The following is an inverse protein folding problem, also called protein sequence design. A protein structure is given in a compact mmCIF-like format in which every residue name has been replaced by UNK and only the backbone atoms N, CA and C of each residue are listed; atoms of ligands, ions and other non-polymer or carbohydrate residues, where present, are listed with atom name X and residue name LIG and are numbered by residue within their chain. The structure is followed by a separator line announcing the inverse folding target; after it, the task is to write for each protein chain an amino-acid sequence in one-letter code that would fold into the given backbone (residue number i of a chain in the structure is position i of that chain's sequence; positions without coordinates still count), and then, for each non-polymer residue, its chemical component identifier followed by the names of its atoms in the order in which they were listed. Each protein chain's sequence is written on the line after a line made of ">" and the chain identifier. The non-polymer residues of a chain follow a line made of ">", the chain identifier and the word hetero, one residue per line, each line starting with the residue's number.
data_IF_442022260384
#
_entry.id   IF_442022260384
#
_cell.length_a   1.000
_cell.length_b   1.000
_cell.length_c   1.000
_cell.angle_alpha   90.00
_cell.angle_beta   90.00
_cell.angle_gamma   90.00
#
_symmetry.space_group_name_H-M   'P 1'
#
loop_
_entity.id
_entity.type
_entity.pdbx_description
1 polymer ?
#
# COMPACT_ATOMS: atom_id res chain seq x y z
N UNK A 1 10.97 8.42 -4.19
CA UNK A 1 11.99 8.32 -5.86
C UNK A 1 11.79 9.86 -5.83
N UNK A 2 13.25 10.68 -6.71
CA UNK A 2 12.78 12.04 -6.97
C UNK A 2 12.30 12.27 -8.39
N UNK A 3 10.88 12.63 -9.05
CA UNK A 3 11.09 12.74 -10.60
C UNK A 3 11.81 13.86 -11.07
N UNK A 4 11.67 14.16 -12.13
CA UNK A 4 12.42 14.64 -13.29
C UNK A 4 11.90 16.53 -12.72
N UNK A 5 10.79 16.40 -12.66
CA UNK A 5 10.20 17.81 -12.01
C UNK A 5 10.99 18.58 -10.62
N UNK A 6 11.02 17.79 -9.60
CA UNK A 6 11.47 17.85 -8.31
C UNK A 6 13.15 17.63 -8.58
N UNK A 7 13.47 17.45 -9.72
CA UNK A 7 15.26 17.50 -9.92
C UNK A 7 15.32 19.10 -10.91
N UNK A 8 14.35 19.62 -11.46
CA UNK A 8 14.13 20.96 -12.03
C UNK A 8 14.38 22.17 -11.12
N UNK A 9 13.03 21.48 -10.21
CA UNK A 9 12.79 22.19 -9.03
C UNK A 9 14.24 22.77 -8.25
N UNK A 10 15.30 21.39 -8.04
CA UNK A 10 16.09 21.64 -7.10
C UNK A 10 16.99 22.40 -7.54
N UNK A 11 17.19 22.06 -9.19
CA UNK A 11 18.31 23.14 -9.98
C UNK A 11 17.55 24.43 -9.99
N UNK A 12 16.60 24.96 -9.75
CA UNK A 12 16.37 26.07 -9.89
C UNK A 12 16.39 27.16 -8.30
N UNK A 13 16.31 26.05 -7.51
CA UNK A 13 16.53 26.56 -6.19
C UNK A 13 18.21 26.70 -5.89
N UNK A 14 18.87 25.90 -6.49
CA UNK A 14 19.89 25.80 -6.36
C UNK A 14 20.74 27.17 -6.61
N UNK A 15 20.23 27.67 -8.04
CA UNK A 15 20.61 28.94 -8.79
C UNK A 15 20.28 30.20 -8.08
N UNK A 16 18.70 30.22 -7.72
CA UNK A 16 18.68 31.11 -6.98
C UNK A 16 19.76 31.63 -5.40
N UNK A 17 19.88 30.50 -4.77
CA UNK A 17 20.98 30.31 -3.30
C UNK A 17 22.41 30.86 -4.26
N UNK A 18 22.50 30.51 -4.98
CA UNK A 18 24.11 30.83 -5.63
C UNK A 18 23.88 32.37 -5.84
N UNK A 19 23.15 32.74 -6.61
CA UNK A 19 22.67 34.26 -6.82
C UNK A 19 22.88 35.23 -5.98
N UNK A 20 21.75 34.91 -4.95
CA UNK A 20 22.31 35.63 -3.35
C UNK A 20 23.12 35.58 -2.95
N UNK A 21 24.10 34.96 -3.11
CA UNK A 21 25.93 34.91 -3.01
C UNK A 21 26.99 35.38 -3.78
N UNK A 22 26.22 36.27 -5.17
CA UNK A 22 27.38 36.92 -5.82
C UNK A 22 27.81 35.53 -6.68
N UNK A 23 27.28 34.26 -6.81
CA UNK A 23 27.60 33.63 -7.64
C UNK A 23 26.75 33.36 -8.85
N UNK A 24 27.03 33.88 -10.47
CA UNK A 24 26.23 33.50 -11.06
C UNK A 24 26.27 31.75 -11.71
N UNK A 25 25.14 31.31 -12.23
CA UNK A 25 25.69 29.97 -12.21
C UNK A 25 24.06 30.00 -13.02
N UNK A 26 24.74 29.31 -14.65
CA UNK A 26 23.75 28.97 -15.79
C UNK A 26 22.61 27.99 -15.67
N UNK A 27 21.20 27.99 -15.83
CA UNK A 27 20.79 27.16 -15.79
C UNK A 27 21.19 25.59 -16.51
N UNK A 28 21.67 25.35 -16.97
CA UNK A 28 22.59 24.41 -17.56
C UNK A 28 23.70 23.75 -16.51
N UNK A 29 24.14 24.36 -15.95
CA UNK A 29 25.15 24.21 -15.47
C UNK A 29 24.72 23.50 -13.55
N UNK A 30 23.21 23.95 -13.22
CA UNK A 30 22.37 24.13 -12.11
C UNK A 30 22.34 22.53 -12.14
N UNK A 31 21.57 22.19 -13.57
CA UNK A 31 20.78 21.12 -13.88
C UNK A 31 22.29 19.93 -13.66
N UNK A 32 22.96 19.65 -14.38
CA UNK A 32 24.40 19.31 -14.38
C UNK A 32 24.02 19.17 -12.67
N UNK A 33 24.62 19.76 -12.14
CA UNK A 33 24.97 19.81 -11.09
C UNK A 33 24.09 18.82 -9.85
N UNK A 34 22.85 19.34 -10.43
CA UNK A 34 21.70 18.36 -9.06
C UNK A 34 21.85 16.63 -10.08
N UNK A 35 21.83 16.79 -11.80
CA UNK A 35 22.32 15.60 -11.87
C UNK A 35 23.35 14.33 -11.25
N UNK A 36 24.23 15.73 -10.97
CA UNK A 36 25.39 14.60 -10.09
C UNK A 36 25.32 14.30 -8.82
N UNK A 37 24.80 15.23 -8.31
CA UNK A 37 24.37 15.13 -6.53
C UNK A 37 23.29 13.54 -6.73
N UNK A 38 22.29 13.38 -7.25
CA UNK A 38 21.68 12.27 -7.47
C UNK A 38 22.15 10.83 -8.19
N UNK A 39 23.29 11.17 -8.85
CA UNK A 39 24.50 9.57 -8.58
C UNK A 39 24.39 9.56 -9.92
N UNK A 40 23.77 10.77 -11.35
CA UNK A 40 23.58 10.22 -12.38
C UNK A 40 25.25 10.76 -13.08
N UNK A 41 25.50 10.50 -14.53
CA UNK A 41 26.37 11.06 -15.18
C UNK A 41 26.56 12.21 -15.93
N UNK A 42 25.51 12.85 -15.60
CA UNK A 42 25.29 14.03 -16.89
C UNK A 42 23.16 14.26 -16.50
N UNK A 43 22.99 15.40 -16.70
CA UNK A 43 21.57 16.13 -16.80
C UNK A 43 20.65 14.70 -17.87
N UNK A 44 21.22 14.67 -19.16
CA UNK A 44 20.85 14.03 -20.36
C UNK A 44 20.35 12.76 -19.79
N UNK A 45 21.17 11.33 -19.20
CA UNK A 45 21.25 10.84 -18.21
C UNK A 45 19.93 10.84 -16.96
N UNK A 46 19.96 11.79 -16.62
CA UNK A 46 19.13 11.75 -15.53
C UNK A 46 17.79 12.24 -16.05
N UNK A 47 17.46 12.98 -16.95
CA UNK A 47 16.20 13.10 -17.65
C UNK A 47 15.50 12.03 -18.45
N UNK A 48 16.43 11.06 -18.71
CA UNK A 48 16.26 9.64 -19.12
C UNK A 48 15.35 8.65 -18.14
N UNK A 49 16.42 8.87 -16.92
CA UNK A 49 15.80 7.87 -16.39
C UNK A 49 14.95 7.79 -14.89
N UNK A 50 15.15 9.48 -14.71
CA UNK A 50 14.37 9.97 -13.49
C UNK A 50 12.63 9.66 -14.21
N UNK A 51 11.55 9.13 -13.07
CA UNK A 51 10.41 9.33 -13.11
C UNK A 51 10.07 10.36 -13.86
N UNK A 52 9.24 10.00 -14.75
CA UNK A 52 8.66 11.93 -15.72
C UNK A 52 7.31 11.82 -14.89
N UNK A 53 6.98 12.61 -13.97
CA UNK A 53 5.41 12.95 -13.41
C UNK A 53 5.05 13.49 -14.51
N UNK A 54 4.46 12.37 -15.20
CA UNK A 54 2.94 12.50 -16.29
C UNK A 54 2.12 13.19 -15.31
N UNK A 55 1.89 14.01 -15.02
CA UNK A 55 0.94 15.49 -14.69
C UNK A 55 0.47 15.77 -15.56
N UNK A 56 -0.81 15.03 -16.74
CA UNK A 56 -1.43 15.90 -17.31
C UNK A 56 -2.55 16.01 -16.14
N UNK A 57 -3.03 17.16 -15.62
CA UNK A 57 -3.83 17.71 -15.11
C UNK A 57 -5.03 16.63 -15.11
N UNK A 58 -5.30 15.57 -14.60
CA UNK A 58 -6.19 14.23 -15.20
C UNK A 58 -6.57 13.49 -14.09
N UNK A 59 -7.40 12.40 -14.48
CA UNK A 59 -8.34 11.60 -13.35
C UNK A 59 -6.16 10.72 -12.57
N UNK A 60 -6.37 10.68 -11.09
CA UNK A 60 -5.49 9.64 -10.64
C UNK A 60 -6.23 8.87 -9.67
N UNK A 61 -5.78 7.78 -9.93
CA UNK A 61 -5.96 6.77 -8.60
C UNK A 61 -5.10 6.46 -7.53
N UNK A 62 -5.81 6.14 -6.23
CA UNK A 62 -4.93 5.65 -5.26
C UNK A 62 -5.00 4.11 -5.11
N UNK A 63 -4.49 3.68 -4.20
CA UNK A 63 -4.65 1.87 -4.06
C UNK A 63 -6.28 1.69 -4.30
N UNK A 64 -6.39 0.66 -4.75
CA UNK A 64 -7.66 -0.08 -4.53
C UNK A 64 -7.65 -0.67 -3.13
N UNK A 65 -9.20 -0.09 -2.42
CA UNK A 65 -9.40 -1.30 -1.42
C UNK A 65 -10.44 -2.03 -1.34
N UNK A 66 -10.23 -3.62 -1.21
CA UNK A 66 -10.81 -4.59 -1.63
C UNK A 66 -12.24 -4.08 -0.38
N UNK A 67 -13.64 -4.68 -0.91
CA UNK A 67 -14.61 -4.90 -0.04
C UNK A 67 -14.66 -6.16 0.14
N UNK A 68 -15.25 -6.97 1.59
CA UNK A 68 -14.99 -7.90 1.79
C UNK A 68 -16.60 -8.15 1.90
N UNK A 69 -17.29 -8.92 2.04
CA UNK A 69 -18.79 -9.63 2.72
C UNK A 69 -18.20 -10.12 4.16
N UNK A 70 -19.23 -9.53 4.98
CA UNK A 70 -19.36 -9.97 6.24
C UNK A 70 -20.88 -10.07 6.75
N UNK A 71 -21.27 -11.00 7.67
CA UNK A 71 -22.64 -11.68 7.90
C UNK A 71 -22.67 -11.50 9.97
N UNK A 72 -21.33 -11.20 10.25
CA UNK A 72 -21.45 -11.72 12.06
C UNK A 72 -20.13 -10.48 11.97
N UNK A 73 -20.84 -9.42 12.88
CA UNK A 73 -19.70 -8.50 13.83
C UNK A 73 -18.54 -8.59 14.06
N UNK A 74 -18.83 -9.97 15.23
CA UNK A 74 -18.60 -10.15 16.29
C UNK A 74 -16.81 -10.96 15.64
N UNK A 75 -17.67 -12.17 15.03
CA UNK A 75 -16.93 -12.98 13.97
C UNK A 75 -15.99 -12.30 13.13
N UNK A 76 -16.47 -11.22 12.65
CA UNK A 76 -15.65 -10.26 12.12
C UNK A 76 -14.08 -9.45 12.81
N UNK A 77 -14.69 -9.01 13.94
CA UNK A 77 -13.45 -8.40 14.70
C UNK A 77 -13.06 -9.26 15.26
N UNK A 78 -13.38 -10.88 15.51
CA UNK A 78 -12.16 -12.33 16.34
C UNK A 78 -11.80 -12.42 15.12
N UNK A 79 -11.63 -12.36 14.03
CA UNK A 79 -10.86 -13.01 12.40
C UNK A 79 -10.01 -12.09 12.21
N UNK A 80 -10.23 -10.59 12.20
CA UNK A 80 -9.51 -9.41 11.59
C UNK A 80 -8.48 -8.77 12.62
N UNK A 81 -9.46 -8.17 13.38
CA UNK A 81 -8.53 -7.67 14.77
C UNK A 81 -8.10 -8.47 15.56
N UNK A 82 -8.63 -9.36 16.22
CA UNK A 82 -7.61 -10.26 17.16
C UNK A 82 -7.05 -11.28 16.45
N UNK A 83 -7.00 -11.81 15.57
CA UNK A 83 -6.28 -12.85 14.63
C UNK A 83 -5.66 -12.31 13.75
N UNK A 84 -6.24 -11.60 12.80
CA UNK A 84 -5.20 -10.85 11.81
C UNK A 84 -4.44 -9.43 12.17
N UNK A 85 -4.58 -9.25 13.73
CA UNK A 85 -4.11 -8.37 13.67
C UNK A 85 -4.39 -6.59 13.08
N UNK A 86 -5.32 -6.60 12.47
CA UNK A 86 -5.84 -5.22 12.14
C UNK A 86 -6.39 -4.41 13.16
N UNK A 87 -6.03 -2.97 12.58
CA UNK A 87 -6.82 -1.84 13.65
C UNK A 87 -7.89 -1.45 12.71
N UNK A 88 -8.80 -1.19 13.49
CA UNK A 88 -10.51 -0.60 13.07
C UNK A 88 -10.02 1.08 12.43
N UNK A 89 -10.04 1.73 10.95
CA UNK A 89 -9.68 2.92 10.97
C UNK A 89 -10.97 3.83 10.74
N UNK A 90 -12.34 3.16 10.90
CA UNK A 90 -13.75 4.02 11.15
C UNK A 90 -14.27 3.04 10.86
N UNK A 91 -15.47 3.12 11.38
CA UNK A 91 -16.80 2.38 11.48
C UNK A 91 -17.89 3.47 10.73
N UNK A 92 -19.09 3.14 10.24
CA UNK A 92 -20.28 3.44 9.67
C UNK A 92 -21.15 2.68 9.81
N UNK A 93 -22.41 3.38 10.57
CA UNK A 93 -23.77 2.97 10.16
C UNK A 93 -24.53 4.43 10.07
N UNK A 94 -25.87 4.05 9.21
CA UNK A 94 -26.85 4.74 9.00
C UNK A 94 -27.69 4.76 10.25
N UNK A 95 -28.00 3.94 11.18
CA UNK A 95 -28.93 3.97 12.19
C UNK A 95 -27.85 2.65 13.02
N UNK A 96 -28.37 2.45 14.64
CA UNK A 96 -27.65 1.60 15.37
C UNK A 96 -27.77 0.26 15.17
N UNK A 97 -28.66 0.40 14.74
CA UNK A 97 -29.36 -1.73 14.30
C UNK A 97 -29.16 -1.50 12.71
N UNK A 98 -28.62 -0.75 11.92
CA UNK A 98 -28.45 -1.35 10.84
C UNK A 98 -26.95 -1.80 10.42
N UNK A 99 -26.79 -2.40 9.07
CA UNK A 99 -25.88 -2.94 8.69
C UNK A 99 -24.55 -2.38 8.74
N UNK A 100 -23.42 -2.55 9.50
CA UNK A 100 -22.64 -2.05 9.54
C UNK A 100 -21.20 -1.87 8.50
N UNK A 101 -20.46 -0.68 8.30
CA UNK A 101 -19.38 -1.08 7.19
C UNK A 101 -18.34 -0.55 8.15
N UNK A 102 -17.37 -1.54 8.00
CA UNK A 102 -16.09 -1.29 8.90
C UNK A 102 -14.72 -1.51 7.70
N UNK A 103 -14.06 0.06 7.85
CA UNK A 103 -12.67 0.16 7.74
C UNK A 103 -11.72 -0.30 8.48
N UNK A 104 -10.85 -1.39 7.99
CA UNK A 104 -9.32 -1.76 8.74
C UNK A 104 -8.44 -1.91 7.50
N UNK A 105 -7.07 -1.69 8.51
CA UNK A 105 -5.63 -1.90 8.15
C UNK A 105 -4.49 -2.24 9.23
N UNK A 106 -3.81 -2.81 8.35
CA UNK A 106 -2.51 -3.39 9.19
C UNK A 106 -1.26 -3.19 8.05
N UNK A 107 -0.16 -2.25 8.58
CA UNK A 107 1.13 -2.40 7.52
C UNK A 107 0.97 -2.10 6.15
N UNK A 108 -0.21 -0.76 5.78
CA UNK A 108 -0.15 -0.82 4.42
C UNK A 108 -1.55 -1.60 4.03
N UNK A 109 -2.16 -2.49 4.32
CA UNK A 109 -2.73 -3.00 4.01
C UNK A 109 -3.90 -2.65 4.28
N UNK A 110 -5.07 -2.43 3.51
CA UNK A 110 -6.41 -1.63 3.73
C UNK A 110 -7.29 -2.28 3.19
N UNK A 111 -8.48 -2.60 3.93
CA UNK A 111 -9.86 -3.70 3.98
C UNK A 111 -11.16 -2.78 4.20
N UNK A 112 -11.91 -3.55 3.36
CA UNK A 112 -13.37 -2.94 3.87
C UNK A 112 -14.02 -4.05 4.37
N UNK A 113 -14.81 -4.10 4.80
CA UNK A 113 -15.90 -4.95 5.76
C UNK A 113 -17.35 -4.38 6.06
N UNK A 114 -18.57 -5.13 4.84
CA UNK A 114 -19.82 -4.56 4.94
C UNK A 114 -20.79 -6.22 4.98
N UNK A 115 -21.65 -5.20 5.91
CA UNK A 115 -22.74 -6.38 5.85
C UNK A 115 -23.94 -5.63 4.99
N UNK A 116 -23.66 -5.02 4.30
CA UNK A 116 -24.91 -4.40 3.60
C UNK A 116 -24.37 -5.26 2.25
N UNK A 117 -25.93 -5.54 1.78
CA UNK A 117 -26.45 -6.37 0.71
C UNK A 117 -25.65 -5.67 -0.93
N UNK A 118 -25.25 -6.70 -1.25
CA UNK A 118 -24.51 -5.46 -2.43
C UNK A 118 -23.28 -5.49 -2.64
N UNK A 119 -23.01 -4.94 -1.59
CA UNK A 119 -21.30 -4.11 -1.71
C UNK A 119 -20.42 -5.40 -2.02
N UNK A 120 -20.67 -6.37 -1.90
CA UNK A 120 -19.58 -7.83 -2.38
C UNK A 120 -20.33 -8.99 -2.03
N UNK A 121 -19.49 -10.25 -3.01
CA UNK A 121 -19.70 -11.03 -2.80
C UNK A 121 -19.20 -11.99 -2.25
N UNK A 122 -20.08 -13.20 -1.04
CA UNK A 122 -19.43 -13.86 -0.07
C UNK A 122 -18.30 -14.71 -0.81
N UNK A 123 -16.92 -14.92 -0.42
CA UNK A 123 -16.19 -16.21 -0.86
C UNK A 123 -15.24 -15.23 -2.11
N UNK A 124 -14.90 -14.01 -2.03
CA UNK A 124 -14.09 -13.13 -2.56
C UNK A 124 -12.71 -13.78 -2.10
N UNK A 125 -11.57 -13.11 -2.93
CA UNK A 125 -10.17 -13.77 -2.94
C UNK A 125 -9.04 -12.39 -3.15
N UNK A 126 -8.32 -12.02 -1.99
CA UNK A 126 -7.72 -11.08 -2.30
C UNK A 126 -6.09 -11.37 -2.36
N UNK A 127 -5.44 -10.76 -3.41
CA UNK A 127 -3.97 -11.23 -3.39
C UNK A 127 -3.08 -9.74 -2.78
N UNK A 128 -3.08 -10.12 -1.94
CA UNK A 128 -1.60 -9.26 -1.05
C UNK A 128 -0.32 -9.45 -1.10
N UNK A 129 0.68 -8.82 -1.63
CA UNK A 129 1.88 -8.86 -1.72
C UNK A 129 2.13 -8.42 -0.21
N UNK A 130 3.65 -8.90 -0.01
CA UNK A 130 4.41 -8.62 1.65
C UNK A 130 5.76 -9.13 1.06
N UNK A 131 5.93 -8.64 2.56
CA UNK A 131 7.68 -8.94 2.92
C UNK A 131 7.45 -10.12 4.35
N UNK A 132 8.24 -10.23 4.55
CA UNK A 132 8.62 -11.59 6.01
C UNK A 132 7.56 -12.39 6.23
N UNK A 133 6.89 -13.70 5.46
CA UNK A 133 6.05 -13.91 5.16
C UNK A 133 5.79 -15.25 6.33
N UNK A 134 6.74 -15.50 6.72
CA UNK A 134 7.42 -16.11 8.08
C UNK A 134 7.04 -15.66 9.35
N UNK A 135 7.63 -14.69 9.58
CA UNK A 135 7.16 -13.64 10.77
C UNK A 135 5.48 -13.67 10.46
N UNK A 136 5.08 -13.62 10.02
CA UNK A 136 3.14 -13.87 9.50
C UNK A 136 2.66 -14.95 10.20
N UNK A 137 3.50 -15.85 9.60
CA UNK A 137 2.92 -17.40 10.04
C UNK A 137 2.76 -17.69 11.65
N UNK A 138 4.45 -17.09 11.69
CA UNK A 138 4.63 -17.34 13.07
C UNK A 138 3.73 -16.89 14.13
N UNK A 139 3.13 -15.64 13.96
CA UNK A 139 2.26 -14.82 14.38
C UNK A 139 0.62 -15.56 14.53
N UNK A 140 0.40 -15.77 13.50
CA UNK A 140 -0.87 -16.17 13.71
C UNK A 140 -1.10 -18.09 14.03
N UNK A 141 0.24 -18.33 13.88
CA UNK A 141 0.16 -19.68 14.79
C UNK A 141 0.57 -19.77 16.15
N UNK A 142 1.02 -18.67 16.71
CA UNK A 142 0.95 -18.24 17.98
C UNK A 142 -0.12 -18.19 18.74
N UNK A 143 -1.11 -17.17 17.90
CA UNK A 143 -2.73 -16.89 18.73
C UNK A 143 -3.57 -17.83 19.05
N UNK A 144 -3.35 -19.01 18.04
CA UNK A 144 -4.00 -20.45 18.39
C UNK A 144 -5.72 -20.24 18.27
N UNK A 145 -5.86 -19.70 17.13
CA UNK A 145 -7.13 -18.74 16.51
C UNK A 145 -7.90 -20.68 16.13
N UNK A 146 -8.90 -20.92 16.87
CA UNK A 146 -10.21 -21.76 16.64
C UNK A 146 -10.37 -22.35 15.21
N UNK A 147 -9.81 -21.62 14.36
CA UNK A 147 -10.36 -22.07 13.22
C UNK A 147 -9.52 -22.17 11.80
N UNK A 148 -7.94 -22.48 11.76
CA UNK A 148 -7.00 -22.26 11.04
C UNK A 148 -5.91 -22.13 11.84
N UNK A 149 -5.03 -23.13 11.13
CA UNK A 149 -3.17 -22.58 11.62
C UNK A 149 -3.04 -22.87 10.45
N UNK A 150 -2.82 -21.45 9.06
CA UNK A 150 -2.05 -20.87 8.10
C UNK A 150 -0.78 -21.70 8.30
N UNK A 151 -0.29 -21.98 7.08
CA UNK A 151 1.14 -22.49 6.88
C UNK A 151 1.04 -22.37 5.34
N UNK A 152 2.93 -22.06 5.25
CA UNK A 152 3.57 -21.51 3.73
C UNK A 152 3.83 -22.42 3.15
N UNK A 153 3.25 -22.37 2.20
CA UNK A 153 3.03 -23.35 0.69
C UNK A 153 3.94 -22.43 0.05
N UNK A 154 5.50 -23.34 -0.69
CA UNK A 154 5.94 -22.77 -1.45
C UNK A 154 5.62 -22.91 -3.23
N UNK A 155 5.29 -21.91 -3.76
CA UNK A 155 5.19 -21.59 -5.37
C UNK A 155 6.43 -21.85 -6.05
N UNK A 156 6.25 -21.86 -7.27
CA UNK A 156 7.64 -21.82 -8.53
C UNK A 156 7.58 -20.29 -8.49
N UNK A 157 6.60 -19.59 -8.10
CA UNK A 157 6.38 -18.05 -8.18
C UNK A 157 6.91 -17.29 -6.52
N UNK A 158 6.79 -17.81 -5.73
CA UNK A 158 6.90 -17.36 -4.44
C UNK A 158 6.14 -17.99 -3.45
N UNK A 159 6.52 -17.85 -2.18
CA UNK A 159 5.96 -18.53 -0.78
C UNK A 159 4.66 -17.96 -0.49
N UNK A 160 3.23 -18.76 -0.36
CA UNK A 160 2.18 -18.17 0.01
C UNK A 160 2.01 -19.13 1.13
N UNK A 161 0.67 -17.57 1.91
CA UNK A 161 0.25 -17.89 2.89
C UNK A 161 -1.68 -17.98 3.07
N UNK A 162 -1.99 -18.70 2.85
CA UNK A 162 -3.41 -18.41 3.20
C UNK A 162 -4.76 -18.66 4.36
N UNK A 163 -5.42 -17.39 4.34
CA UNK A 163 -6.70 -17.64 5.55
C UNK A 163 -7.89 -17.23 4.73
N UNK A 164 -8.93 -17.94 5.35
CA UNK A 164 -9.91 -18.04 5.40
C UNK A 164 -11.05 -17.58 6.34
N UNK A 165 -11.42 -16.56 6.24
CA UNK A 165 -12.65 -15.58 6.83
C UNK A 165 -13.87 -16.58 7.30
N UNK A 166 -14.53 -16.31 8.71
CA UNK A 166 -15.67 -16.83 8.68
C UNK A 166 -16.96 -16.99 7.36
N UNK A 167 -16.24 -16.08 6.64
CA UNK A 167 -17.98 -15.97 5.77
C UNK A 167 -17.28 -16.39 4.30
N UNK A 168 -16.12 -17.36 4.46
CA UNK A 168 -15.64 -17.85 3.26
C UNK A 168 -15.01 -17.23 2.01
N UNK A 169 -14.48 -16.06 2.60
CA UNK A 169 -13.55 -14.51 1.93
C UNK A 169 -11.99 -15.56 2.47
N UNK A 170 -10.92 -15.52 1.22
CA UNK A 170 -9.97 -15.89 1.48
C UNK A 170 -8.66 -14.36 1.26
N UNK A 171 -7.91 -14.75 1.99
CA UNK A 171 -6.33 -13.31 1.84
C UNK A 171 -5.44 -15.03 1.84
N UNK A 172 -4.91 -13.76 0.43
CA UNK A 172 -3.82 -15.00 -0.27
C UNK A 172 -1.63 -14.01 0.26
N UNK A 173 -1.55 -14.44 0.93
CA UNK A 173 -0.83 -13.35 1.12
C UNK A 173 0.75 -13.70 0.36
N UNK A 174 1.44 -13.21 0.18
CA UNK A 174 2.71 -14.00 -1.03
C UNK A 174 3.64 -12.30 -0.90
N UNK A 175 4.70 -13.55 -0.94
CA UNK A 175 6.33 -12.98 -0.96
C UNK A 175 7.05 -14.00 -1.79
N UNK A 176 6.97 -13.40 -2.93
CA UNK A 176 7.94 -13.28 -4.17
C UNK A 176 9.55 -12.80 -4.29
#
# INVERSE_FOLDING_TARGET
>A
MISIEQAKQMAKRLRTSLEGRNQEVSHATALETVAQQLGYKDWNTAAALLPQENATPGITFDKAIPILRMFDEAKAREFYLDFLGFSVEFEHRFEADLPLYLGISRNGLHLHLSEHHGDASPGSTIFAPMQNIELLRDELQGKRYGYGRPDIVEQGWGKILEVYDPFGNRIRFCQS
#
